data_IF_237085744979
#
_entry.id   IF_237085744979
#
_cell.length_a   1.000
_cell.length_b   1.000
_cell.length_c   1.000
_cell.angle_alpha   90.00
_cell.angle_beta   90.00
_cell.angle_gamma   90.00
#
_symmetry.space_group_name_H-M   'P 1'
#
loop_
_entity.id
_entity.type
_entity.pdbx_description
1 polymer ?
#
# COMPACT_ATOMS: atom_id res chain seq x y z
N UNK A 1 -23.32 -15.66 4.30
CA UNK A 1 -23.53 -14.32 4.70
C UNK A 1 -22.63 -13.34 5.15
N UNK A 2 -22.07 -13.74 6.51
CA UNK A 2 -21.12 -13.29 7.29
C UNK A 2 -19.69 -12.90 6.70
N UNK A 3 -19.04 -13.15 5.72
CA UNK A 3 -17.92 -13.32 4.94
C UNK A 3 -18.07 -11.76 4.52
N UNK A 4 -19.61 -11.62 3.93
CA UNK A 4 -19.53 -10.03 2.74
C UNK A 4 -19.82 -8.87 3.49
N UNK A 5 -20.38 -9.28 4.85
CA UNK A 5 -20.32 -8.00 5.63
C UNK A 5 -19.05 -7.66 6.72
N UNK A 6 -18.11 -9.12 6.55
CA UNK A 6 -16.74 -8.18 7.29
C UNK A 6 -16.08 -7.37 6.07
N UNK A 7 -16.19 -7.74 4.97
CA UNK A 7 -15.44 -7.52 3.65
C UNK A 7 -15.97 -5.94 3.60
N UNK A 8 -17.28 -5.54 3.43
CA UNK A 8 -17.52 -4.40 3.96
C UNK A 8 -17.10 -3.30 5.01
N UNK A 9 -16.94 -3.75 6.27
CA UNK A 9 -16.85 -3.50 6.98
C UNK A 9 -15.07 -2.97 7.20
N UNK A 10 -14.18 -3.54 6.81
CA UNK A 10 -12.92 -3.24 6.20
C UNK A 10 -13.03 -2.28 5.16
N UNK A 11 -13.38 -2.10 4.10
CA UNK A 11 -13.58 -1.35 3.06
C UNK A 11 -14.29 0.16 3.73
N UNK A 12 -15.03 0.27 4.73
CA UNK A 12 -15.44 1.28 4.97
C UNK A 12 -14.82 1.94 5.97
N UNK A 13 -13.89 1.24 7.15
CA UNK A 13 -12.89 1.66 7.59
C UNK A 13 -11.62 2.30 7.18
N UNK A 14 -11.14 1.76 5.82
CA UNK A 14 -10.28 2.23 5.09
C UNK A 14 -10.90 3.39 4.49
N UNK A 15 -11.98 3.72 4.19
CA UNK A 15 -12.12 4.73 3.40
C UNK A 15 -12.69 5.37 3.98
N UNK A 16 -13.62 5.19 5.49
CA UNK A 16 -13.02 6.45 6.60
C UNK A 16 -11.89 7.09 7.35
N UNK A 17 -10.23 6.09 7.30
CA UNK A 17 -9.69 6.67 7.42
C UNK A 17 -8.73 7.50 6.41
N UNK A 18 -9.00 7.52 5.41
CA UNK A 18 -8.75 8.14 3.90
C UNK A 18 -9.35 9.56 3.91
N UNK A 19 -10.67 9.39 4.37
CA UNK A 19 -11.06 10.55 3.98
C UNK A 19 -10.96 11.73 5.59
N UNK A 20 -10.82 11.05 6.41
CA UNK A 20 -10.63 11.47 8.14
C UNK A 20 -9.20 12.46 7.24
N UNK A 21 -7.74 11.73 6.59
CA UNK A 21 -6.32 12.33 6.49
C UNK A 21 -6.85 13.16 5.39
N UNK A 22 -7.57 13.28 3.96
CA UNK A 22 -8.15 14.10 2.90
C UNK A 22 -8.83 15.09 3.89
N UNK A 23 -9.60 15.00 4.30
CA UNK A 23 -10.36 16.36 5.40
C UNK A 23 -9.21 16.81 6.07
N UNK A 24 -8.76 16.12 7.05
CA UNK A 24 -7.61 16.95 8.13
C UNK A 24 -6.14 17.92 7.18
N UNK A 25 -6.41 17.49 5.98
CA UNK A 25 -5.65 17.67 4.70
C UNK A 25 -6.14 19.04 4.39
N UNK A 26 -7.24 18.78 3.47
CA UNK A 26 -8.03 19.68 3.07
C UNK A 26 -8.09 20.92 4.29
N UNK A 27 -7.90 20.67 5.54
CA UNK A 27 -7.65 21.60 6.81
C UNK A 27 -6.51 22.44 6.59
N UNK A 28 -5.35 21.82 7.10
CA UNK A 28 -3.84 22.04 6.83
C UNK A 28 -4.16 23.05 5.91
N UNK A 29 -3.97 22.97 4.57
CA UNK A 29 -4.35 23.58 3.20
C UNK A 29 -4.78 24.60 3.56
N UNK A 30 -6.04 24.72 3.92
CA UNK A 30 -6.79 26.06 4.27
C UNK A 30 -6.50 26.83 5.25
N UNK A 31 -5.68 26.49 6.37
CA UNK A 31 -5.12 27.10 7.54
C UNK A 31 -3.99 27.51 7.07
N UNK A 32 -3.28 27.08 5.97
CA UNK A 32 -2.00 27.51 5.57
C UNK A 32 -1.80 28.36 4.56
N UNK A 33 -2.93 28.58 3.82
CA UNK A 33 -3.69 29.76 2.86
C UNK A 33 -4.11 30.42 3.29
N UNK A 34 -5.00 30.59 4.08
CA UNK A 34 -5.29 31.60 5.34
C UNK A 34 -4.26 32.27 5.53
N UNK A 35 -3.51 31.97 6.24
CA UNK A 35 -2.26 32.26 6.68
C UNK A 35 -1.67 33.06 5.41
N UNK A 36 -1.03 32.60 4.60
CA UNK A 36 -0.37 33.18 3.10
C UNK A 36 -0.86 33.81 2.42
N UNK A 37 -2.29 34.02 2.35
CA UNK A 37 -3.05 35.17 1.79
C UNK A 37 -3.69 36.21 2.59
N UNK A 38 -3.43 36.26 3.95
CA UNK A 38 -3.44 37.17 5.15
C UNK A 38 -2.07 38.02 4.76
N UNK A 39 -0.94 37.20 4.42
CA UNK A 39 0.16 37.26 4.65
C UNK A 39 0.51 38.62 3.06
N UNK A 40 -0.03 37.64 2.01
CA UNK A 40 -0.14 38.84 0.36
C UNK A 40 -1.40 39.86 0.19
N UNK A 41 -2.34 39.66 0.79
CA UNK A 41 -3.13 40.37 0.92
C UNK A 41 -3.19 41.79 1.94
N UNK A 42 -2.61 41.69 3.02
CA UNK A 42 -2.43 43.02 4.02
C UNK A 42 -1.39 43.53 3.93
N UNK A 43 -0.22 42.89 3.32
CA UNK A 43 0.57 43.59 3.07
C UNK A 43 1.39 44.86 2.17
N UNK A 44 0.23 44.88 1.02
CA UNK A 44 0.35 45.91 0.25
C UNK A 44 -1.11 46.78 -0.30
N UNK A 45 -1.20 47.92 0.41
CA UNK A 45 -2.08 49.11 0.29
C UNK A 45 -2.53 48.92 -1.09
N UNK A 46 -3.85 48.97 -1.08
CA UNK A 46 -5.22 49.72 -1.86
C UNK A 46 -4.77 50.08 -3.41
N UNK A 47 -3.99 49.29 -3.98
CA UNK A 47 -3.77 50.40 -5.70
C UNK A 47 -3.26 48.91 -6.35
N UNK A 48 -3.63 47.84 -6.67
CA UNK A 48 -3.61 46.80 -7.72
C UNK A 48 -4.79 46.16 -8.01
N UNK A 49 -5.95 46.08 -7.59
CA UNK A 49 -6.84 44.50 -7.10
C UNK A 49 -7.39 43.86 -8.85
N UNK A 50 -6.76 44.60 -9.71
CA UNK A 50 -7.88 44.01 -11.35
C UNK A 50 -6.85 43.31 -12.13
N UNK A 51 -5.32 43.22 -11.74
CA UNK A 51 -4.74 41.73 -12.82
C UNK A 51 -4.09 40.83 -11.74
N UNK A 52 -3.67 41.36 -10.84
CA UNK A 52 -2.71 40.00 -9.60
C UNK A 52 -3.92 39.16 -9.16
N UNK A 53 -5.52 39.69 -9.10
CA UNK A 53 -6.05 38.28 -8.17
C UNK A 53 -6.66 36.91 -9.47
N UNK A 54 -6.57 37.32 -10.46
CA UNK A 54 -6.97 35.90 -11.51
C UNK A 54 -5.69 35.40 -11.72
N UNK A 55 -4.67 35.88 -11.94
CA UNK A 55 -3.51 34.83 -12.25
C UNK A 55 -3.08 34.32 -10.68
N UNK A 56 -3.13 34.69 -9.52
CA UNK A 56 -3.30 34.47 -8.46
C UNK A 56 -4.45 32.76 -8.17
N UNK A 57 -5.22 32.79 -8.41
CA UNK A 57 -6.50 32.05 -8.13
C UNK A 57 -6.44 30.79 -9.28
N UNK A 58 -6.01 31.08 -10.40
CA UNK A 58 -5.40 29.78 -11.24
C UNK A 58 -4.46 29.30 -11.15
N UNK A 59 -3.55 29.93 -10.44
CA UNK A 59 -1.98 29.00 -10.07
C UNK A 59 -2.41 28.45 -8.50
N UNK A 60 -3.07 28.45 -8.02
CA UNK A 60 -4.10 28.17 -6.48
C UNK A 60 -4.07 27.20 -6.83
N UNK A 61 -5.65 26.93 -8.03
CA UNK A 61 -6.18 25.78 -8.45
C UNK A 61 -5.46 25.00 -9.09
N UNK A 62 -4.25 25.21 -9.75
CA UNK A 62 -3.23 23.63 -10.19
C UNK A 62 -2.50 23.20 -9.00
N UNK A 63 -2.34 24.13 -8.14
CA UNK A 63 -1.61 23.92 -6.68
C UNK A 63 -2.06 22.77 -5.97
N UNK A 64 -3.70 22.84 -5.85
CA UNK A 64 -4.48 22.26 -5.62
C UNK A 64 -4.38 20.86 -5.84
N UNK A 65 -4.85 20.88 -7.42
CA UNK A 65 -5.17 19.81 -8.14
C UNK A 65 -3.89 18.70 -8.34
N UNK A 66 -2.90 19.56 -8.18
CA UNK A 66 -1.22 18.85 -8.86
C UNK A 66 -1.31 17.98 -6.75
N UNK A 67 -1.49 18.69 -5.40
CA UNK A 67 -1.47 17.43 -4.91
C UNK A 67 -2.53 16.61 -4.09
N UNK A 68 -3.65 16.88 -4.85
CA UNK A 68 -4.70 15.80 -4.96
C UNK A 68 -4.10 14.64 -6.03
N UNK A 69 -3.98 15.14 -6.87
CA UNK A 69 -3.16 13.94 -7.90
C UNK A 69 -1.69 13.20 -6.60
N UNK A 70 -0.81 13.83 -6.54
CA UNK A 70 0.09 13.45 -5.62
C UNK A 70 -0.19 12.45 -4.53
N UNK A 71 -1.44 13.11 -3.76
CA UNK A 71 -2.19 12.14 -3.02
C UNK A 71 -2.59 10.56 -3.47
N UNK A 72 -3.35 10.99 -4.58
CA UNK A 72 -4.19 9.87 -5.38
C UNK A 72 -2.69 8.92 -5.77
N UNK A 73 -1.29 9.81 -6.12
CA UNK A 73 -0.63 8.63 -6.37
C UNK A 73 -0.10 7.68 -5.30
N UNK A 74 0.50 8.76 -4.01
CA UNK A 74 0.65 8.34 -2.51
C UNK A 74 0.06 7.06 -1.90
N UNK A 75 -1.77 6.99 -2.70
CA UNK A 75 -2.39 6.20 -2.16
C UNK A 75 -2.15 4.73 -3.12
N UNK A 76 -1.84 4.95 -4.16
CA UNK A 76 -2.05 3.77 -4.95
C UNK A 76 -0.65 3.28 -4.99
N UNK A 77 0.42 3.54 -4.68
CA UNK A 77 1.39 3.31 -4.17
C UNK A 77 1.26 2.72 -2.92
N UNK A 78 1.14 2.79 -2.17
CA UNK A 78 0.86 2.34 -0.79
C UNK A 78 -0.15 0.93 -0.82
N UNK A 79 -0.96 1.33 -1.85
CA UNK A 79 -1.82 0.06 -1.68
C UNK A 79 -1.13 -0.92 -2.41
N UNK A 80 -0.74 -0.54 -3.78
CA UNK A 80 0.51 -1.75 -4.23
C UNK A 80 1.73 -2.50 -3.14
N UNK A 81 2.53 -1.59 -2.89
CA UNK A 81 3.07 -1.83 -1.75
C UNK A 81 2.74 -2.85 -0.73
N UNK A 82 1.27 -2.84 -0.13
CA UNK A 82 1.01 -3.38 0.93
C UNK A 82 0.40 -4.56 0.35
N UNK A 83 -0.45 -4.87 -0.78
CA UNK A 83 -0.71 -5.68 -1.29
C UNK A 83 0.58 -6.75 -1.82
N UNK A 84 1.47 -6.63 -2.28
CA UNK A 84 3.06 -7.27 -2.21
C UNK A 84 3.65 -7.61 -0.81
N UNK A 85 3.36 -6.87 0.06
CA UNK A 85 3.99 -7.51 1.23
C UNK A 85 3.18 -8.33 2.05
N UNK A 86 1.58 -8.16 1.78
CA UNK A 86 0.77 -9.09 2.34
C UNK A 86 0.81 -10.40 1.88
N UNK A 87 1.04 -10.55 0.37
CA UNK A 87 1.18 -11.88 -0.33
C UNK A 87 2.46 -12.65 -0.05
N UNK A 88 3.32 -11.86 0.14
CA UNK A 88 4.47 -12.66 0.93
C UNK A 88 4.80 -12.84 2.45
N UNK A 89 4.02 -12.30 3.14
CA UNK A 89 3.91 -12.93 4.65
C UNK A 89 2.47 -13.78 4.54
N UNK A 90 2.30 -13.92 3.67
CA UNK A 90 1.44 -14.91 3.49
C UNK A 90 1.53 -16.55 3.11
N UNK A 91 2.23 -16.01 1.88
CA UNK A 91 3.72 -17.10 1.45
C UNK A 91 4.48 -18.06 2.78
N UNK A 92 4.66 -17.18 3.15
CA UNK A 92 5.65 -17.37 4.57
C UNK A 92 5.04 -18.25 5.73
N UNK A 93 3.91 -17.68 5.74
CA UNK A 93 2.67 -18.27 6.91
C UNK A 93 2.66 -19.79 6.35
N UNK A 94 2.31 -19.94 5.20
CA UNK A 94 1.43 -21.25 4.81
C UNK A 94 2.65 -22.31 4.98
N UNK A 95 4.13 -21.89 4.17
CA UNK A 95 5.17 -22.55 4.22
C UNK A 95 5.47 -23.07 5.87
N UNK A 96 5.28 -21.97 6.95
CA UNK A 96 5.71 -22.53 8.51
C UNK A 96 4.44 -23.58 8.95
N UNK A 97 3.25 -23.44 8.32
CA UNK A 97 2.29 -24.08 8.61
C UNK A 97 2.29 -25.63 8.26
N UNK A 98 2.72 -25.60 6.49
CA UNK A 98 3.36 -27.14 5.92
C UNK A 98 4.43 -27.80 6.97
N UNK A 99 5.15 -27.06 7.10
CA UNK A 99 6.56 -27.03 8.16
C UNK A 99 6.34 -27.83 9.03
N UNK A 100 5.35 -27.20 10.04
CA UNK A 100 4.24 -27.82 11.56
C UNK A 100 4.04 -28.35 11.33
N UNK A 101 2.99 -28.74 10.45
CA UNK A 101 1.74 -29.70 10.24
C UNK A 101 1.97 -31.21 9.67
N UNK A 102 2.64 -30.67 8.55
CA UNK A 102 3.22 -32.14 7.63
C UNK A 102 4.72 -32.61 7.79
N UNK A 103 4.99 -31.48 8.41
CA UNK A 103 6.78 -31.92 8.71
C UNK A 103 7.48 -32.56 7.57
N UNK A 104 6.76 -31.56 5.91
CA UNK A 104 7.65 -31.61 5.11
C UNK A 104 8.51 -30.07 4.88
N UNK A 105 9.55 -30.81 4.33
CA UNK A 105 10.74 -29.41 4.36
C UNK A 105 10.75 -29.08 3.11
N UNK A 106 10.74 -30.17 2.18
CA UNK A 106 10.89 -30.66 0.72
C UNK A 106 9.64 -30.75 -0.32
N UNK A 107 9.49 -30.65 -1.22
CA UNK A 107 9.25 -31.50 -2.40
C UNK A 107 9.47 -31.83 -3.62
N UNK A 108 10.06 -33.17 -4.07
CA UNK A 108 10.47 -33.23 -5.04
C UNK A 108 11.65 -32.30 -5.11
N UNK A 109 12.66 -32.60 -4.24
CA UNK A 109 13.58 -32.17 -4.12
C UNK A 109 13.88 -30.53 -4.30
N UNK A 110 12.55 -29.69 -4.39
CA UNK A 110 12.38 -28.59 -4.33
C UNK A 110 12.28 -27.71 -2.65
N UNK A 111 12.55 -26.70 -2.80
CA UNK A 111 12.43 -25.95 -1.24
C UNK A 111 10.68 -25.58 -1.38
N UNK A 112 10.21 -25.39 -0.53
CA UNK A 112 8.87 -24.92 -0.14
C UNK A 112 8.49 -23.64 -0.77
N UNK A 113 9.28 -22.43 -0.51
CA UNK A 113 9.42 -21.45 -0.96
C UNK A 113 9.27 -20.98 -2.40
N UNK A 114 10.25 -22.13 -3.33
CA UNK A 114 10.64 -21.84 -4.69
C UNK A 114 8.85 -22.49 -5.08
N UNK A 115 7.78 -23.03 -4.53
CA UNK A 115 6.90 -23.89 -5.44
C UNK A 115 5.52 -22.86 -4.18
N UNK A 116 5.38 -22.25 -3.48
CA UNK A 116 4.69 -21.57 -2.70
C UNK A 116 4.88 -20.07 -2.52
N UNK A 117 5.05 -19.41 -3.63
CA UNK A 117 4.97 -17.76 -3.61
C UNK A 117 3.98 -16.83 -3.52
N UNK A 118 4.03 -16.08 -3.40
CA UNK A 118 2.86 -14.83 -3.46
C UNK A 118 1.72 -15.16 -4.22
N UNK A 119 2.05 -15.54 -5.43
CA UNK A 119 0.92 -15.57 -6.32
C UNK A 119 0.24 -17.16 -6.03
N UNK A 120 1.00 -18.14 -5.59
CA UNK A 120 0.68 -19.73 -5.61
C UNK A 120 -0.05 -19.99 -4.70
N UNK A 121 0.03 -19.37 -3.27
CA UNK A 121 0.23 -19.60 -1.78
C UNK A 121 -1.43 -20.13 -1.23
N UNK A 122 -2.11 -19.20 -2.35
CA UNK A 122 -3.75 -19.25 -2.12
C UNK A 122 -5.00 -20.77 -3.12
N UNK A 123 -3.61 -21.24 -3.85
CA UNK A 123 -4.29 -22.05 -4.71
C UNK A 123 -4.36 -23.62 -3.88
N UNK A 124 -5.43 -23.37 -3.04
CA UNK A 124 -5.64 -24.97 -2.86
C UNK A 124 -5.23 -25.92 -3.43
N UNK A 125 -5.74 -26.11 -4.38
CA UNK A 125 -5.37 -27.40 -5.15
C UNK A 125 -4.06 -27.92 -5.62
N UNK A 126 -3.39 -26.39 -6.02
CA UNK A 126 -1.73 -26.92 -5.85
C UNK A 126 -1.01 -27.20 -4.71
N UNK A 127 -1.80 -27.23 -3.52
CA UNK A 127 -1.05 -27.07 -2.37
C UNK A 127 -1.11 -28.54 -2.01
N UNK A 128 -2.65 -28.97 -2.07
CA UNK A 128 -3.00 -30.13 -1.77
C UNK A 128 -2.61 -30.98 -2.69
N UNK A 129 -2.43 -30.74 -3.97
CA UNK A 129 -1.85 -31.81 -4.60
C UNK A 129 -0.81 -32.10 -4.99
N UNK A 130 0.23 -31.11 -4.20
CA UNK A 130 1.88 -30.90 -3.69
C UNK A 130 2.11 -31.87 -2.50
N UNK A 131 1.65 -31.67 -1.44
CA UNK A 131 1.61 -32.41 -0.31
C UNK A 131 1.48 -34.08 -0.71
N UNK A 132 -0.26 -34.00 -1.51
CA UNK A 132 -0.49 -35.78 -1.55
C UNK A 132 0.56 -36.41 -2.47
N UNK A 133 1.13 -35.45 -3.50
CA UNK A 133 2.24 -36.40 -3.95
C UNK A 133 3.14 -36.76 -3.04
N UNK A 134 3.77 -35.95 -2.21
CA UNK A 134 4.77 -36.70 -0.97
C UNK A 134 4.27 -37.36 -0.46
N UNK A 135 3.38 -37.45 0.09
CA UNK A 135 2.56 -38.47 0.89
C UNK A 135 2.98 -39.91 -0.16
N UNK A 136 2.02 -39.21 -1.25
CA UNK A 136 2.22 -41.11 -2.04
C UNK A 136 3.92 -42.02 -2.54
N UNK A 137 4.32 -41.06 -2.73
CA UNK A 137 6.13 -41.31 -2.57
C UNK A 137 6.87 -41.91 -1.69
N UNK A 138 6.34 -40.86 -0.52
CA UNK A 138 7.06 -41.45 0.44
C UNK A 138 6.50 -42.41 1.51
N UNK A 139 5.31 -42.41 1.98
CA UNK A 139 4.84 -43.62 2.70
C UNK A 139 4.25 -44.62 1.73
N UNK A 140 3.57 -44.18 0.23
CA UNK A 140 3.56 -45.67 -0.69
C UNK A 140 3.57 -46.51 -1.06
N UNK A 141 4.99 -45.60 -1.90
CA UNK A 141 6.03 -45.97 -2.88
C UNK A 141 6.92 -46.53 -1.79
N UNK A 142 7.11 -46.12 -0.97
CA UNK A 142 8.66 -46.07 0.65
C UNK A 142 9.95 -46.22 -0.51
N UNK A 143 10.10 -45.20 -1.04
CA UNK A 143 11.22 -44.74 -1.56
C UNK A 143 12.34 -44.43 -0.56
N UNK A 144 13.58 -45.49 -0.92
CA UNK A 144 14.31 -45.71 -0.08
C UNK A 144 15.14 -44.23 0.66
N UNK A 145 15.34 -44.13 1.90
CA UNK A 145 15.40 -43.02 2.08
C UNK A 145 15.09 -41.47 2.26
N UNK A 146 14.06 -41.74 2.41
CA UNK A 146 12.87 -40.49 2.38
C UNK A 146 13.09 -40.35 3.63
N UNK A 147 12.26 -39.21 4.42
CA UNK A 147 12.15 -38.73 5.51
C UNK A 147 10.36 -39.33 6.16
N UNK A 148 10.48 -40.03 6.55
CA UNK A 148 8.37 -40.49 6.87
C UNK A 148 8.08 -39.88 7.85
N UNK A 149 8.61 -38.37 8.43
CA UNK A 149 8.12 -37.70 9.22
C UNK A 149 6.50 -37.28 8.54
N UNK A 150 6.28 -37.12 7.12
CA UNK A 150 4.99 -36.52 6.76
C UNK A 150 4.24 -38.23 6.81
N UNK A 151 4.34 -39.55 7.24
CA UNK A 151 3.87 -40.63 7.12
C UNK A 151 2.98 -40.71 8.74
N UNK A 152 4.41 -40.09 9.68
CA UNK A 152 4.09 -40.54 11.04
C UNK A 152 2.60 -38.79 11.38
N UNK A 153 3.29 -37.85 10.84
CA UNK A 153 1.95 -36.41 11.31
C UNK A 153 0.85 -37.06 10.72
N UNK A 154 0.30 -37.75 9.02
CA UNK A 154 -0.44 -38.19 8.94
C UNK A 154 -1.13 -39.58 9.25
N UNK A 155 -0.26 -40.39 9.85
CA UNK A 155 -0.78 -42.11 10.24
C UNK A 155 -1.26 -41.50 11.73
N UNK A 156 -0.33 -40.58 12.48
CA UNK A 156 -0.70 -40.82 13.97
C UNK A 156 -2.46 -40.01 14.09
N UNK A 157 -2.55 -38.94 13.19
CA UNK A 157 -4.03 -38.45 13.39
C UNK A 157 -5.04 -39.34 13.20
N UNK A 158 -4.81 -40.58 12.68
CA UNK A 158 -6.01 -41.92 12.73
C UNK A 158 -5.35 -43.06 13.39
N UNK A 159 -4.62 -43.22 14.61
CA UNK A 159 -4.67 -44.33 15.58
C UNK A 159 -4.05 -43.83 16.88
N UNK A 160 -4.69 -42.53 17.54
CA UNK A 160 -4.83 -42.28 19.11
C UNK A 160 -6.02 -41.73 19.36
N UNK A 161 -6.88 -41.97 19.94
CA UNK A 161 -7.82 -41.29 20.54
C UNK A 161 -8.39 -40.28 20.23
N UNK A 162 -9.33 -40.51 19.41
CA UNK A 162 -10.83 -39.59 19.50
C UNK A 162 -10.96 -37.90 19.84
N UNK A 163 -11.55 -37.82 18.56
CA UNK A 163 -12.29 -36.72 18.12
C UNK A 163 -11.28 -35.18 18.68
N UNK A 164 -11.13 -34.78 17.50
CA UNK A 164 -11.12 -33.42 17.53
C UNK A 164 -11.76 -32.48 16.16
N UNK A 165 -11.45 -33.20 14.89
CA UNK A 165 -11.99 -32.52 13.63
C UNK A 165 -12.80 -33.80 12.83
N UNK A 166 -12.56 -35.13 13.09
CA UNK A 166 -13.58 -36.01 12.32
C UNK A 166 -13.14 -36.65 10.99
N UNK A 167 -11.65 -36.09 10.89
CA UNK A 167 -10.93 -35.91 9.14
C UNK A 167 -9.96 -36.79 9.12
N UNK A 168 -10.40 -38.11 8.49
CA UNK A 168 -9.09 -39.13 8.22
C UNK A 168 -7.92 -38.85 6.87
N UNK A 169 -6.93 -38.07 7.76
CA UNK A 169 -5.77 -36.97 7.46
C UNK A 169 -5.76 -38.24 5.99
N UNK A 170 -5.49 -39.49 5.91
CA UNK A 170 -5.05 -40.31 4.97
C UNK A 170 -5.56 -40.45 3.67
N UNK A 171 -6.55 -39.65 4.23
CA UNK A 171 -7.44 -39.39 2.46
C UNK A 171 -6.78 -38.00 1.75
N UNK A 172 -7.19 -37.72 0.55
CA UNK A 172 -7.03 -36.53 -0.12
C UNK A 172 -7.63 -35.73 0.25
N UNK A 173 -9.20 -35.78 0.72
CA UNK A 173 -10.20 -34.52 1.05
C UNK A 173 -9.71 -34.52 2.44
N UNK A 174 -8.80 -35.37 3.56
CA UNK A 174 -8.66 -34.69 4.53
C UNK A 174 -7.14 -33.97 4.82
N UNK A 175 -6.58 -34.08 3.87
CA UNK A 175 -5.64 -33.32 3.51
C UNK A 175 -5.64 -32.15 2.22
N UNK A 176 -6.48 -31.95 1.72
CA UNK A 176 -7.54 -30.71 1.20
C UNK A 176 -8.27 -29.76 2.51
N UNK A 177 -8.60 -30.17 3.27
CA UNK A 177 -9.56 -29.64 4.17
C UNK A 177 -8.33 -29.26 5.15
N UNK A 178 -6.98 -29.76 5.34
CA UNK A 178 -6.94 -29.26 6.46
C UNK A 178 -6.09 -28.08 5.76
N UNK A 179 -5.23 -27.82 4.43
CA UNK A 179 -4.63 -27.30 3.54
C UNK A 179 -5.93 -25.90 3.19
N UNK A 180 -7.03 -26.13 3.47
CA UNK A 180 -8.16 -24.76 3.25
C UNK A 180 -7.94 -24.01 4.54
N UNK A 181 -8.08 -25.05 5.55
CA UNK A 181 -7.62 -23.95 6.89
C UNK A 181 -6.12 -23.25 6.69
N UNK A 182 -5.36 -24.11 6.53
CA UNK A 182 -4.05 -23.04 6.53
C UNK A 182 -4.35 -21.75 5.37
N UNK A 183 -4.32 -22.08 4.27
CA UNK A 183 -4.82 -21.07 3.56
C UNK A 183 -5.41 -20.08 3.98
N UNK A 184 -6.88 -20.31 4.64
CA UNK A 184 -7.40 -19.41 5.62
C UNK A 184 -7.12 -18.98 6.16
N UNK A 185 -6.16 -18.88 7.37
CA UNK A 185 -4.94 -18.30 8.15
C UNK A 185 -3.93 -17.42 6.95
N UNK A 186 -2.98 -18.11 6.99
CA UNK A 186 -2.19 -17.16 5.54
C UNK A 186 -2.97 -16.23 4.96
N UNK A 187 -4.19 -16.63 4.60
CA UNK A 187 -4.71 -14.98 4.14
C UNK A 187 -4.92 -14.05 4.96
N UNK A 188 -5.46 -14.61 6.14
CA UNK A 188 -5.43 -13.71 7.77
C UNK A 188 -4.20 -12.99 7.84
N UNK A 189 -3.40 -13.76 7.96
CA UNK A 189 -1.91 -12.93 7.82
C UNK A 189 -1.91 -12.35 6.45
N UNK A 190 -1.92 -12.37 6.04
CA UNK A 190 -1.87 -11.67 4.38
C UNK A 190 -1.69 -10.49 4.66
N UNK A 191 -3.72 -10.29 5.00
CA UNK A 191 -4.49 -9.24 5.11
C UNK A 191 -4.15 -8.31 6.37
N UNK A 192 -3.49 -8.49 7.17
CA UNK A 192 -3.22 -8.16 8.21
C UNK A 192 -1.51 -6.95 8.33
N UNK A 193 -0.78 -7.97 7.29
CA UNK A 193 0.48 -7.13 6.52
C UNK A 193 0.13 -6.57 5.78
N UNK A 194 -1.21 -6.52 4.26
CA UNK A 194 -1.08 -5.39 4.06
C UNK A 194 -2.11 -4.40 4.25
N UNK A 195 -2.34 -4.41 5.26
CA UNK A 195 -3.09 -3.03 6.11
C UNK A 195 -1.98 -2.39 6.48
N UNK A 196 -1.03 -2.89 7.60
CA UNK A 196 -0.31 -2.49 8.00
C UNK A 196 0.76 -1.48 6.89
N UNK A 197 1.22 -2.32 6.05
CA UNK A 197 2.60 -1.93 5.46
C UNK A 197 1.75 -0.90 4.35
N UNK A 198 0.65 -1.04 3.60
CA UNK A 198 -0.16 0.13 3.55
C UNK A 198 -0.20 1.29 3.64
N UNK A 199 -0.76 1.75 6.02
CA UNK A 199 -0.43 2.71 6.28
C UNK A 199 0.79 3.32 6.02
N UNK A 200 1.70 2.08 6.46
CA UNK A 200 3.45 2.55 6.61
C UNK A 200 3.88 2.92 5.40
N UNK A 201 3.42 2.37 3.70
CA UNK A 201 3.98 2.85 3.19
C UNK A 201 3.12 4.55 2.43
N UNK A 202 2.24 4.71 2.62
CA UNK A 202 0.79 5.91 2.84
C UNK A 202 1.69 7.25 3.71
N UNK A 203 2.26 6.87 4.94
CA UNK A 203 2.50 7.80 6.03
C UNK A 203 3.75 8.47 5.24
N UNK A 204 4.89 7.48 4.28
CA UNK A 204 5.60 7.87 3.73
C UNK A 204 5.70 8.65 2.37
N UNK A 205 5.33 8.23 1.77
CA UNK A 205 4.69 8.62 0.01
C UNK A 205 3.87 9.70 0.26
N UNK A 206 2.69 10.11 0.81
CA UNK A 206 2.25 11.17 0.96
C UNK A 206 3.28 12.68 1.39
N UNK A 207 3.82 12.45 2.01
CA UNK A 207 4.99 13.66 2.50
C UNK A 207 5.99 14.07 1.81
N UNK A 208 6.22 12.88 0.63
CA UNK A 208 7.38 13.01 0.03
C UNK A 208 6.69 13.22 -1.38
N UNK A 209 5.52 13.01 -1.69
CA UNK A 209 4.65 13.55 -3.42
C UNK A 209 4.41 15.10 -2.80
N UNK A 210 4.04 15.32 -1.61
CA UNK A 210 3.73 16.50 -1.42
C UNK A 210 4.83 17.29 -1.17
N UNK A 211 5.99 17.01 -0.29
CA UNK A 211 7.19 17.61 -1.01
C UNK A 211 7.72 17.99 -2.24
N UNK A 212 7.33 17.12 -2.84
CA UNK A 212 8.14 17.69 -4.42
C UNK A 212 7.18 18.42 -5.22
N UNK A 213 5.78 18.28 -5.02
CA UNK A 213 4.87 19.41 -5.74
C UNK A 213 5.18 20.83 -4.86
N UNK A 214 5.37 21.09 -3.52
CA UNK A 214 5.65 22.28 -2.84
C UNK A 214 6.67 22.41 -3.41
N UNK A 215 7.78 22.00 -3.89
CA UNK A 215 9.39 22.50 -3.98
C UNK A 215 9.24 22.81 -5.68
N UNK A 216 8.23 22.34 -6.44
CA UNK A 216 8.41 22.55 -7.54
C UNK A 216 7.54 23.92 -7.59
N UNK A 217 6.70 23.86 -7.06
CA UNK A 217 5.66 25.36 -6.70
C UNK A 217 6.19 26.38 -6.35
N UNK A 218 7.12 26.45 -5.40
CA UNK A 218 8.02 27.32 -5.01
C UNK A 218 9.38 27.84 -5.89
N UNK A 219 9.72 27.41 -6.72
CA UNK A 219 10.55 27.17 -7.74
C UNK A 219 10.12 28.28 -8.92
N UNK A 220 8.26 28.03 -9.04
CA UNK A 220 7.59 28.73 -9.99
C UNK A 220 7.18 29.94 -9.56
N UNK A 221 7.27 29.94 -8.54
CA UNK A 221 6.92 31.58 -7.61
C UNK A 221 8.06 32.19 -7.84
N UNK A 222 9.63 31.58 -7.40
CA UNK A 222 10.43 32.68 -7.57
C UNK A 222 10.94 33.25 -8.94
N UNK A 223 10.85 32.81 -9.99
CA UNK A 223 10.71 32.38 -11.49
C UNK A 223 9.36 34.09 -11.23
N UNK A 224 8.19 34.04 -11.20
CA UNK A 224 7.40 35.13 -11.38
C UNK A 224 7.94 36.06 -10.68
N UNK A 225 8.73 36.41 -9.48
CA UNK A 225 8.89 37.38 -8.60
C UNK A 225 10.21 38.29 -9.08
N UNK A 226 10.73 37.40 -9.96
CA UNK A 226 11.94 37.68 -10.75
C UNK A 226 11.77 38.63 -11.96
N UNK A 227 10.69 38.39 -12.52
CA UNK A 227 10.19 38.59 -13.34
C UNK A 227 9.74 39.91 -13.53
N UNK A 228 8.55 39.63 -12.59
CA UNK A 228 8.13 41.57 -11.48
C UNK A 228 8.99 42.13 -11.45
N UNK A 229 10.25 41.74 -10.45
CA UNK A 229 11.44 42.88 -10.12
C UNK A 229 11.82 43.72 -11.43
N UNK A 230 12.27 42.38 -12.24
CA UNK A 230 12.62 43.02 -13.70
C UNK A 230 12.08 43.87 -14.57
N UNK A 231 11.00 43.69 -14.66
CA UNK A 231 9.66 45.06 -14.84
C UNK A 231 9.17 46.52 -14.61
N UNK A 232 9.99 46.13 -13.36
CA UNK A 232 9.88 47.48 -12.49
C UNK A 232 11.15 48.02 -12.21
N UNK A 233 12.23 47.89 -12.57
CA UNK A 233 13.36 47.98 -12.91
C UNK A 233 13.44 48.82 -13.83
N UNK A 234 12.68 48.31 -15.27
CA UNK A 234 12.83 49.00 -16.18
C UNK A 234 11.77 50.38 -16.52
N UNK A 235 10.59 49.93 -15.82
CA UNK A 235 9.96 50.95 -15.27
C UNK A 235 10.33 52.01 -14.70
N UNK A 236 11.40 52.06 -13.52
CA UNK A 236 11.89 53.40 -12.90
C UNK A 236 12.65 53.70 -13.74
N UNK A 237 13.64 52.24 -14.73
CA UNK A 237 14.50 53.64 -15.14
C UNK A 237 13.97 54.57 -16.39
N UNK A 238 13.25 54.24 -17.15
CA UNK A 238 12.42 54.75 -18.16
C UNK A 238 11.63 56.18 -17.46
N UNK A 239 11.56 56.50 -16.31
CA UNK A 239 10.75 57.41 -15.63
C UNK A 239 11.87 58.53 -15.16
N UNK A 240 12.88 57.79 -14.39
CA UNK A 240 14.05 58.89 -14.56
C UNK A 240 14.91 59.43 -15.62
N UNK A 241 14.49 58.83 -16.98
CA UNK A 241 14.95 59.31 -18.09
C UNK A 241 13.85 60.59 -18.67
N UNK A 242 12.85 60.35 -18.36
CA UNK A 242 11.90 60.70 -18.45
C UNK A 242 12.04 62.16 -17.75
N UNK A 243 12.05 62.02 -16.65
CA UNK A 243 12.26 62.95 -15.81
C UNK A 243 13.58 64.23 -16.03
N UNK A 244 14.94 63.66 -16.59
CA UNK A 244 15.75 64.35 -17.34
C UNK A 244 15.39 64.97 -18.03
N UNK A 245 14.63 64.42 -19.18
CA UNK A 245 14.39 64.90 -20.98
C UNK A 245 13.37 66.14 -20.66
N UNK A 246 12.59 66.04 -18.99
CA UNK A 246 11.59 66.90 -19.42
C UNK A 246 11.68 68.51 -18.44
N UNK A 247 13.22 68.41 -18.22
CA UNK A 247 13.91 69.34 -17.33
C UNK A 247 14.47 69.87 -18.13
#
# INVERSE_FOLDING_TARGET
MIKNRKKCKEQCDKDIQQIILKDKMQKSLAEKVEKGCLKCGCGLGGVATSVGVLGTAVVYALKTAALDAAIDAAIAGGEAEGVAAGHAAGATKLIKLIESTFKIQNIAGKSLESIFTAQTYTDVSLITGSVNTQYTMVCVQKVGGADMSICNALGVAGLGEEQALGVNLTTLEGIRTSVEVMVSDAEGVAKVFTNSATEKAIATLIPKNMGAVNTTYASCQIAIIASIVAIVVIALIMLIIYLILRY
#
